data_IF_454944502891
#
_entry.id   IF_454944502891
#
_cell.length_a   1.000
_cell.length_b   1.000
_cell.length_c   1.000
_cell.angle_alpha   90.00
_cell.angle_beta   90.00
_cell.angle_gamma   90.00
#
_symmetry.space_group_name_H-M   'P 1'
#
loop_
_entity.id
_entity.type
_entity.pdbx_description
1 polymer ?
#
# COMPACT_ATOMS: atom_id res chain seq x y z
N UNK A 1 -13.75 -28.55 38.55
CA UNK A 1 -12.54 -28.30 37.83
C UNK A 1 -12.79 -28.64 36.72
N UNK A 2 -12.33 -27.64 35.63
CA UNK A 2 -12.64 -26.91 34.47
C UNK A 2 -11.92 -27.75 33.19
N UNK A 3 -12.47 -28.61 32.42
CA UNK A 3 -11.64 -30.02 31.70
C UNK A 3 -11.41 -29.04 30.31
N UNK A 4 -10.13 -28.86 29.80
CA UNK A 4 -9.67 -28.72 28.52
C UNK A 4 -9.17 -29.80 27.38
N UNK A 5 -10.04 -30.39 27.61
CA UNK A 5 -9.31 -31.62 26.61
C UNK A 5 -9.59 -31.77 25.12
N UNK A 6 -10.31 -30.21 24.92
CA UNK A 6 -10.72 -29.70 23.48
C UNK A 6 -9.24 -28.90 22.58
N UNK A 7 -8.29 -28.40 23.83
CA UNK A 7 -7.21 -27.95 23.44
C UNK A 7 -6.10 -28.95 22.63
N UNK A 8 -5.91 -30.19 22.88
CA UNK A 8 -4.98 -30.72 22.44
C UNK A 8 -5.28 -31.62 21.43
N UNK A 9 -5.55 -31.31 20.44
CA UNK A 9 -5.90 -32.47 19.27
C UNK A 9 -4.17 -32.69 18.92
N UNK A 10 -3.86 -33.65 18.77
CA UNK A 10 -2.59 -34.23 18.60
C UNK A 10 -2.84 -35.30 17.11
N UNK A 11 -2.97 -34.74 15.93
CA UNK A 11 -3.17 -35.85 14.73
C UNK A 11 -1.88 -36.17 13.98
N UNK A 12 -0.91 -37.12 14.25
CA UNK A 12 0.07 -37.72 13.33
C UNK A 12 0.31 -37.56 12.07
N UNK A 13 1.28 -37.33 11.33
CA UNK A 13 1.57 -36.92 9.96
C UNK A 13 1.32 -38.55 9.34
N UNK A 14 1.31 -38.55 7.76
CA UNK A 14 2.08 -38.05 7.04
C UNK A 14 1.08 -38.45 5.52
N UNK A 15 1.23 -37.76 4.67
CA UNK A 15 0.78 -37.99 2.95
C UNK A 15 0.30 -36.04 2.42
N UNK A 16 1.43 -36.04 2.02
CA UNK A 16 2.18 -35.17 1.05
C UNK A 16 0.65 -34.67 0.17
N UNK A 17 0.60 -33.41 -0.01
CA UNK A 17 0.63 -32.30 -1.32
C UNK A 17 0.69 -30.90 -0.61
N UNK A 18 1.52 -30.01 -1.92
CA UNK A 18 1.65 -29.09 -1.57
C UNK A 18 0.42 -27.94 -1.95
N UNK A 19 -0.23 -27.03 -1.27
CA UNK A 19 -1.09 -26.23 -1.55
C UNK A 19 -1.06 -24.96 -0.63
N UNK A 20 -0.29 -23.97 -0.85
CA UNK A 20 -1.11 -22.58 -0.63
C UNK A 20 -1.73 -22.27 0.70
N UNK A 21 -1.15 -22.09 1.44
CA UNK A 21 -1.14 -21.08 2.28
C UNK A 21 -0.33 -20.60 3.57
N UNK A 22 0.36 -19.79 3.09
CA UNK A 22 1.22 -18.66 3.60
C UNK A 22 0.40 -17.07 4.25
N UNK A 23 0.61 -17.20 5.90
CA UNK A 23 -0.50 -16.75 6.19
C UNK A 23 -0.21 -15.20 5.62
N UNK A 24 -1.12 -14.78 4.78
CA UNK A 24 -1.44 -13.37 4.16
C UNK A 24 0.09 -12.12 4.99
N UNK A 25 0.92 -12.18 4.50
CA UNK A 25 1.60 -11.24 4.97
C UNK A 25 0.88 -9.68 4.03
N UNK A 26 0.26 -8.89 5.44
CA UNK A 26 -0.27 -7.55 4.68
C UNK A 26 0.76 -6.95 4.60
N UNK A 27 1.28 -7.04 2.86
CA UNK A 27 2.07 -6.16 2.31
C UNK A 27 1.59 -4.62 2.79
N UNK A 28 1.69 -4.37 3.71
CA UNK A 28 1.10 -2.71 4.08
C UNK A 28 2.41 -1.49 2.94
N UNK A 29 2.98 -2.27 1.97
CA UNK A 29 3.72 -1.56 1.41
C UNK A 29 3.29 -1.22 -0.43
N UNK A 30 1.84 -1.20 -0.86
CA UNK A 30 1.01 -1.01 -1.51
C UNK A 30 0.48 0.83 -1.70
N UNK A 31 0.80 1.38 -0.58
CA UNK A 31 0.69 2.86 -0.16
C UNK A 31 2.02 3.46 -0.01
N UNK A 32 3.39 3.11 -0.38
CA UNK A 32 4.39 3.92 -0.11
C UNK A 32 4.28 4.34 -1.32
N UNK A 33 3.85 5.66 -1.24
CA UNK A 33 4.24 7.07 -1.49
C UNK A 33 5.64 7.10 -2.93
N UNK A 34 6.10 6.67 -3.51
CA UNK A 34 7.46 6.88 -3.56
C UNK A 34 7.84 8.02 -3.14
N UNK A 35 9.03 7.93 -2.22
CA UNK A 35 9.37 9.18 -1.69
C UNK A 35 10.24 10.48 -2.40
N UNK A 36 9.51 11.38 -2.34
CA UNK A 36 9.91 12.70 -2.66
C UNK A 36 10.14 13.76 -1.74
N UNK A 37 10.95 14.73 -2.08
CA UNK A 37 11.46 15.74 -1.43
C UNK A 37 11.59 15.30 0.12
N UNK A 38 12.86 14.73 1.02
CA UNK A 38 12.59 14.50 2.13
C UNK A 38 11.61 15.54 2.83
N UNK A 39 10.65 14.78 3.64
CA UNK A 39 10.04 15.58 4.97
C UNK A 39 11.00 15.68 6.05
N UNK A 40 10.01 16.83 7.11
CA UNK A 40 11.37 17.59 7.88
C UNK A 40 11.42 15.96 9.11
N UNK A 41 11.95 16.17 9.65
CA UNK A 41 12.22 15.32 10.87
C UNK A 41 11.06 15.50 11.46
N UNK A 42 10.54 16.32 11.96
CA UNK A 42 9.16 16.82 12.69
C UNK A 42 8.07 16.37 12.05
N UNK A 43 7.73 16.42 10.38
CA UNK A 43 6.65 15.72 9.67
C UNK A 43 6.20 14.52 9.80
N UNK A 44 8.01 13.83 9.43
CA UNK A 44 8.23 12.57 9.62
C UNK A 44 7.75 11.40 11.66
N UNK A 45 8.16 12.24 11.76
CA UNK A 45 7.96 11.60 13.17
C UNK A 45 6.34 12.00 13.32
N UNK A 46 5.71 13.23 12.86
CA UNK A 46 4.20 13.30 13.22
C UNK A 46 3.27 12.42 12.60
N UNK A 47 3.27 11.96 11.46
CA UNK A 47 2.18 11.34 10.73
C UNK A 47 2.60 9.74 11.50
N UNK A 48 3.25 9.85 11.91
CA UNK A 48 3.85 7.94 12.30
C UNK A 48 2.58 7.93 13.37
N UNK A 49 2.08 6.10 13.23
CA UNK A 49 1.16 5.56 14.00
C UNK A 49 1.83 5.55 15.96
N UNK A 50 3.39 5.28 15.88
CA UNK A 50 3.31 5.22 17.28
C UNK A 50 3.28 6.95 17.90
N UNK A 51 3.95 7.78 17.29
CA UNK A 51 4.03 8.76 17.36
C UNK A 51 2.56 9.83 18.39
N UNK A 52 1.10 9.01 17.77
CA UNK A 52 -0.34 9.30 17.55
C UNK A 52 -0.51 8.50 18.95
N UNK A 53 -0.06 7.14 18.98
CA UNK A 53 -0.03 6.30 20.35
C UNK A 53 0.48 7.36 21.89
N UNK A 54 1.97 7.68 21.45
CA UNK A 54 2.68 8.46 22.37
C UNK A 54 2.79 9.90 22.14
N UNK A 55 2.11 10.84 22.44
CA UNK A 55 2.40 12.01 21.62
C UNK A 55 3.19 12.78 22.25
N UNK A 56 3.07 12.56 23.76
CA UNK A 56 3.41 13.69 25.08
C UNK A 56 4.71 12.89 24.48
N UNK A 57 5.87 12.04 24.77
CA UNK A 57 6.69 11.17 24.15
C UNK A 57 7.68 11.84 22.75
N UNK A 58 6.62 11.57 22.09
CA UNK A 58 7.10 12.18 20.86
C UNK A 58 7.39 13.82 20.72
N UNK A 59 6.48 14.78 21.06
CA UNK A 59 6.62 16.01 21.37
C UNK A 59 8.07 16.63 21.80
N UNK A 60 8.48 15.37 23.43
CA UNK A 60 9.67 15.51 24.01
C UNK A 60 10.59 15.25 23.38
N UNK A 61 10.77 14.14 22.71
CA UNK A 61 11.69 13.34 22.26
C UNK A 61 12.13 14.51 21.17
N UNK A 62 11.05 15.09 19.83
CA UNK A 62 11.52 15.79 19.15
C UNK A 62 12.22 17.13 19.60
N UNK A 63 11.55 18.30 20.95
CA UNK A 63 12.08 18.88 21.23
C UNK A 63 13.81 18.50 22.23
N UNK A 64 13.79 17.65 23.12
CA UNK A 64 15.11 17.82 23.68
C UNK A 64 15.63 16.80 22.73
N UNK A 65 15.86 16.30 22.19
CA UNK A 65 16.84 15.07 21.48
C UNK A 65 16.83 15.71 19.92
N UNK A 66 18.44 15.09 19.26
CA UNK A 66 19.07 15.47 17.97
C UNK A 66 18.47 14.08 17.13
N UNK A 67 17.76 13.21 17.36
CA UNK A 67 17.77 11.82 17.17
C UNK A 67 16.83 12.12 16.45
N UNK A 68 17.91 10.93 14.94
CA UNK A 68 17.00 10.94 13.68
C UNK A 68 15.33 10.05 13.90
N UNK A 69 14.64 10.57 13.07
CA UNK A 69 13.36 9.74 13.21
C UNK A 69 12.40 8.58 12.83
N UNK A 70 13.71 7.58 12.33
CA UNK A 70 13.69 6.30 12.77
C UNK A 70 14.13 5.81 14.39
N UNK A 71 14.89 7.00 14.82
CA UNK A 71 15.31 6.48 16.31
C UNK A 71 14.01 6.73 17.14
N UNK A 72 13.74 7.55 17.18
CA UNK A 72 12.69 8.21 17.75
C UNK A 72 11.29 7.13 17.74
N UNK A 73 10.86 7.08 16.60
CA UNK A 73 9.63 5.85 16.27
C UNK A 73 10.17 4.49 16.89
N UNK A 74 11.26 4.25 17.22
CA UNK A 74 11.64 2.99 17.79
C UNK A 74 11.11 2.86 19.07
N UNK A 75 11.96 3.69 19.94
CA UNK A 75 11.70 4.67 21.44
C UNK A 75 10.46 4.52 21.56
N UNK A 76 9.41 5.06 20.89
CA UNK A 76 8.19 5.73 21.07
C UNK A 76 7.44 4.06 20.82
N UNK A 77 7.85 3.17 20.13
CA UNK A 77 6.79 1.79 19.99
C UNK A 77 7.54 0.75 21.74
N UNK A 78 8.82 1.75 21.77
CA UNK A 78 9.04 0.55 23.23
C UNK A 78 8.95 1.16 24.54
N UNK A 79 8.56 2.69 24.19
CA UNK A 79 8.10 3.32 25.76
C UNK A 79 6.89 3.03 26.36
N UNK A 80 6.24 2.57 27.21
CA UNK A 80 5.06 2.97 27.93
C UNK A 80 4.54 4.56 27.56
N UNK A 81 2.99 4.92 27.32
CA UNK A 81 2.53 6.26 27.31
C UNK A 81 3.03 7.46 28.27
N UNK A 82 3.55 8.35 27.57
CA UNK A 82 4.69 9.01 28.90
C UNK A 82 3.39 10.13 29.47
N UNK A 83 3.44 10.42 30.54
CA UNK A 83 3.20 11.30 31.36
C UNK A 83 3.24 13.47 31.03
N UNK A 84 2.42 13.85 31.37
CA UNK A 84 3.10 15.32 31.06
C UNK A 84 3.58 15.48 32.77
N UNK A 85 4.71 16.41 32.64
CA UNK A 85 5.18 16.82 34.31
C UNK A 85 3.67 17.30 35.46
N UNK A 86 3.10 17.78 34.88
CA UNK A 86 1.44 18.15 35.60
C UNK A 86 1.01 17.22 36.01
N UNK A 87 0.92 15.54 35.35
CA UNK A 87 -0.17 14.93 35.40
C UNK A 87 0.30 13.60 36.45
N UNK A 88 1.90 13.68 36.25
CA UNK A 88 2.97 13.18 37.12
C UNK A 88 3.16 13.64 38.74
N UNK A 89 2.81 15.28 38.57
CA UNK A 89 3.05 15.93 39.93
C UNK A 89 1.51 15.88 40.70
N UNK A 90 0.73 15.95 39.64
CA UNK A 90 -0.82 15.54 40.55
C UNK A 90 -1.36 14.38 40.80
N UNK A 91 -0.76 13.07 40.14
CA UNK A 91 -0.77 11.99 40.82
C UNK A 91 0.17 11.63 42.01
N UNK A 92 1.59 12.26 41.97
CA UNK A 92 2.19 12.26 43.36
C UNK A 92 1.54 12.56 44.58
N UNK A 93 0.51 13.58 44.14
CA UNK A 93 0.72 14.36 45.31
C UNK A 93 -0.97 13.75 45.86
N UNK A 94 -1.74 12.74 44.71
CA UNK A 94 -3.06 12.48 45.27
C UNK A 94 -3.01 11.26 45.35
N UNK A 95 -2.56 10.09 44.48
CA UNK A 95 -2.45 8.84 44.86
C UNK A 95 -1.26 8.56 45.80
N UNK A 96 -1.78 7.72 46.85
CA UNK A 96 -0.45 7.02 47.77
C UNK A 96 -0.03 6.05 47.17
N UNK A 97 -0.43 5.45 45.92
CA UNK A 97 -0.12 4.21 45.54
C UNK A 97 1.07 4.50 44.33
N UNK A 98 1.39 5.63 43.68
CA UNK A 98 1.51 6.43 42.78
C UNK A 98 3.22 5.92 42.50
N UNK A 99 3.70 6.23 43.67
CA UNK A 99 5.28 5.81 43.86
C UNK A 99 5.61 3.98 43.58
N UNK A 100 4.57 3.53 43.74
CA UNK A 100 4.98 1.99 43.94
C UNK A 100 4.64 1.41 42.60
N UNK A 101 4.08 2.08 41.68
CA UNK A 101 3.22 1.61 40.36
C UNK A 101 4.81 1.65 39.36
N UNK A 102 5.10 0.95 38.28
CA UNK A 102 5.74 1.46 37.41
C UNK A 102 4.83 1.90 36.40
N UNK A 103 6.13 2.41 35.22
CA UNK A 103 5.62 3.31 33.73
C UNK A 103 4.22 3.16 33.48
N UNK A 104 3.93 1.56 32.99
CA UNK A 104 2.71 1.33 32.42
C UNK A 104 1.19 1.88 32.95
N UNK A 105 1.74 0.94 34.62
CA UNK A 105 0.86 1.16 35.51
C UNK A 105 0.26 2.98 35.70
N UNK A 106 1.27 3.25 36.24
CA UNK A 106 1.42 5.12 36.09
C UNK A 106 0.26 5.85 35.25
N UNK A 107 0.61 5.18 33.76
CA UNK A 107 -0.13 5.50 32.08
C UNK A 107 -1.34 5.73 32.64
N UNK A 108 -2.03 3.94 32.98
CA UNK A 108 -2.96 3.89 33.15
C UNK A 108 -3.91 3.95 34.05
N UNK A 109 -3.48 4.24 35.59
CA UNK A 109 -4.07 5.19 36.60
C UNK A 109 -4.48 6.51 36.34
N UNK A 110 -3.27 7.10 35.74
CA UNK A 110 -3.42 8.11 35.06
C UNK A 110 -4.78 8.46 34.16
N UNK A 111 -5.18 7.89 33.23
CA UNK A 111 -5.85 7.74 32.34
C UNK A 111 -7.32 7.49 33.12
N UNK A 112 -7.05 6.32 33.80
CA UNK A 112 -8.40 5.79 34.40
C UNK A 112 -8.82 6.96 35.29
N UNK A 113 -7.89 7.78 36.17
CA UNK A 113 -8.54 8.81 37.29
C UNK A 113 -8.88 10.21 35.63
N UNK A 114 -8.36 10.26 34.80
CA UNK A 114 -9.16 11.51 34.40
C UNK A 114 -10.11 11.27 33.79
N UNK A 115 -10.50 10.18 32.91
CA UNK A 115 -11.65 9.48 32.76
C UNK A 115 -12.68 9.87 33.34
N UNK A 116 -12.28 9.43 35.08
CA UNK A 116 -13.78 9.55 36.16
C UNK A 116 -13.74 10.93 36.81
N UNK A 117 -12.57 11.49 36.49
CA UNK A 117 -12.69 13.06 37.27
C UNK A 117 -12.41 13.88 36.25
N UNK A 118 -12.91 14.02 35.23
CA UNK A 118 -13.23 15.09 34.09
C UNK A 118 -11.91 15.84 33.93
N UNK A 119 -10.74 14.79 33.94
CA UNK A 119 -9.75 15.44 33.27
C UNK A 119 -9.07 16.33 34.40
N UNK A 120 -9.04 16.32 35.15
CA UNK A 120 -8.46 16.89 36.53
C UNK A 120 -7.11 16.96 36.81
N UNK A 121 -6.32 15.75 36.43
CA UNK A 121 -4.93 15.49 36.40
C UNK A 121 -4.15 15.98 35.34
N UNK A 122 -5.12 16.66 33.74
CA UNK A 122 -4.32 17.24 32.95
C UNK A 122 -3.86 15.84 31.83
N UNK A 123 -3.84 14.50 31.73
CA UNK A 123 -4.02 13.78 31.57
C UNK A 123 -4.60 13.28 29.59
N UNK A 124 -6.35 13.94 29.59
CA UNK A 124 -6.23 14.12 28.11
C UNK A 124 -5.90 15.16 27.64
N UNK A 125 -6.10 16.22 28.34
CA UNK A 125 -5.53 17.96 28.11
C UNK A 125 -4.06 17.72 27.31
N UNK A 126 -3.39 17.04 28.47
CA UNK A 126 -1.61 16.93 27.59
C UNK A 126 -1.97 16.11 26.63
N UNK A 127 -2.45 15.13 26.30
CA UNK A 127 -2.88 14.41 25.28
C UNK A 127 -2.70 14.75 23.98
N UNK A 128 -3.86 15.48 24.15
CA UNK A 128 -4.52 16.46 22.93
C UNK A 128 -3.79 17.19 22.30
N UNK A 129 -3.24 17.99 23.31
CA UNK A 129 -2.27 18.96 23.30
C UNK A 129 -1.13 19.12 22.39
N UNK A 130 -0.71 17.94 22.90
CA UNK A 130 0.49 17.13 21.96
C UNK A 130 0.09 16.61 20.74
N UNK A 131 -0.86 16.14 20.93
CA UNK A 131 -1.42 15.79 19.22
C UNK A 131 -1.53 17.10 18.68
N UNK A 132 -1.93 17.48 19.12
CA UNK A 132 -1.99 19.31 18.05
C UNK A 132 -0.64 20.34 17.50
N UNK A 133 0.33 20.05 18.89
CA UNK A 133 1.53 20.10 18.58
C UNK A 133 2.31 19.80 17.67
N UNK A 134 2.15 18.07 16.72
CA UNK A 134 2.43 17.28 16.24
C UNK A 134 1.82 17.63 15.05
N UNK A 135 0.57 18.02 15.21
CA UNK A 135 -0.27 18.23 13.41
C UNK A 135 0.21 19.59 12.97
N UNK A 136 0.70 20.41 14.02
CA UNK A 136 1.40 21.81 13.66
C UNK A 136 3.01 21.33 12.74
N UNK A 137 3.39 20.18 13.15
CA UNK A 137 4.60 19.79 12.60
C UNK A 137 3.81 18.91 10.98
N UNK A 138 3.27 18.84 10.09
CA UNK A 138 2.92 18.03 9.50
C UNK A 138 2.86 19.08 8.23
N UNK A 139 3.80 18.92 7.61
CA UNK A 139 4.10 19.67 6.43
C UNK A 139 2.90 19.11 5.05
N UNK A 140 2.79 20.11 4.17
CA UNK A 140 1.93 19.70 3.30
C UNK A 140 2.09 18.70 2.02
N UNK A 141 1.55 17.86 1.34
CA UNK A 141 1.79 17.07 0.67
C UNK A 141 2.46 17.64 -0.36
N UNK A 142 3.73 16.99 -0.58
CA UNK A 142 4.71 16.83 -2.16
C UNK A 142 3.79 17.02 -3.33
N UNK A 143 4.49 17.61 -3.83
CA UNK A 143 3.88 17.60 -5.58
C UNK A 143 3.58 16.09 -5.90
N UNK A 144 4.92 15.46 -5.84
CA UNK A 144 5.30 13.80 -6.39
C UNK A 144 4.27 12.78 -5.77
N UNK A 145 3.65 13.37 -3.98
CA UNK A 145 2.87 12.53 -3.54
C UNK A 145 1.04 12.72 -3.80
N UNK A 146 1.15 13.76 -4.22
CA UNK A 146 -0.40 14.52 -4.98
C UNK A 146 -0.68 13.73 -6.22
N UNK A 147 0.65 13.22 -7.00
CA UNK A 147 0.59 12.66 -8.30
C UNK A 147 0.52 11.09 -8.27
N UNK A 148 1.73 10.55 -7.12
CA UNK A 148 0.62 9.02 -6.27
C UNK A 148 -0.41 9.01 -6.07
N UNK A 149 -1.13 9.82 -5.45
CA UNK A 149 -2.40 9.95 -5.15
C UNK A 149 -3.62 9.86 -6.29
N UNK A 150 -3.37 10.72 -7.27
CA UNK A 150 -3.89 10.94 -8.08
C UNK A 150 -3.61 9.43 -9.25
N UNK A 151 -2.28 9.29 -8.97
CA UNK A 151 -2.40 7.58 -10.15
C UNK A 151 -3.63 6.30 -9.32
N UNK A 152 -2.88 6.39 -7.86
CA UNK A 152 -3.86 5.05 -6.89
C UNK A 152 -5.36 5.24 -7.13
N UNK A 153 -5.77 6.42 -7.16
CA UNK A 153 -7.14 7.46 -7.69
C UNK A 153 -7.27 6.76 -9.22
N UNK A 154 -6.89 6.77 -9.58
CA UNK A 154 -7.47 6.62 -11.15
C UNK A 154 -7.29 5.27 -11.50
N UNK A 155 -6.27 4.40 -11.04
CA UNK A 155 -6.27 3.38 -11.08
C UNK A 155 -7.42 2.62 -10.65
N UNK A 156 -7.78 2.86 -9.06
CA UNK A 156 -9.38 2.46 -8.58
C UNK A 156 -10.22 2.66 -9.36
N UNK A 157 -10.44 4.44 -9.62
CA UNK A 157 -11.76 4.41 -10.89
C UNK A 157 -11.57 3.00 -12.08
N UNK A 158 -10.08 3.20 -12.41
CA UNK A 158 -10.36 2.14 -13.68
C UNK A 158 -10.42 0.77 -13.06
N UNK A 159 -10.27 0.39 -11.78
CA UNK A 159 -10.69 -1.10 -11.47
C UNK A 159 -12.08 -1.60 -10.92
N UNK A 160 -12.98 -0.40 -10.70
CA UNK A 160 -14.27 0.30 -10.98
C UNK A 160 -15.28 0.36 -11.76
N UNK A 161 -14.69 1.05 -12.55
CA UNK A 161 -15.69 1.16 -13.63
C UNK A 161 -14.86 0.37 -15.14
N UNK A 162 -15.45 -0.53 -15.28
CA UNK A 162 -14.77 -1.36 -17.13
C UNK A 162 -15.15 -0.83 -17.95
N UNK A 163 -15.76 0.39 -18.31
CA UNK A 163 -16.01 1.25 -19.56
C UNK A 163 -15.05 2.69 -19.27
N UNK A 164 -14.16 2.50 -18.00
CA UNK A 164 -13.18 3.72 -17.87
C UNK A 164 -12.35 4.09 -19.26
N UNK A 165 -12.22 5.43 -19.69
CA UNK A 165 -11.69 5.83 -20.49
C UNK A 165 -10.05 5.12 -21.31
N UNK A 166 -9.46 4.66 -20.09
CA UNK A 166 -8.05 3.97 -20.13
C UNK A 166 -8.57 2.56 -20.74
N UNK A 167 -9.55 2.14 -19.65
CA UNK A 167 -9.75 0.05 -20.05
C UNK A 167 -10.38 0.71 -21.14
N UNK A 168 -11.03 1.28 -21.56
CA UNK A 168 -11.30 1.21 -23.32
C UNK A 168 -10.59 1.36 -24.31
N UNK A 169 -9.29 2.33 -24.04
CA UNK A 169 -8.64 2.96 -24.91
C UNK A 169 -7.25 1.24 -24.99
N UNK A 170 -6.97 0.68 -23.50
CA UNK A 170 -6.73 -0.45 -23.36
C UNK A 170 -7.01 -1.77 -24.58
N UNK A 171 -8.19 -2.16 -24.27
CA UNK A 171 -8.90 -2.98 -24.84
C UNK A 171 -8.99 -2.77 -26.73
N UNK A 172 -9.01 -1.23 -27.18
CA UNK A 172 -8.99 -1.21 -28.28
C UNK A 172 -7.47 -1.52 -29.00
N UNK A 173 -6.51 -1.01 -28.09
CA UNK A 173 -4.96 -1.68 -28.34
C UNK A 173 -4.74 -3.41 -28.11
N UNK A 174 -5.50 -3.41 -27.57
CA UNK A 174 -5.30 -5.14 -27.71
C UNK A 174 -5.48 -5.89 -29.34
N UNK A 175 -7.10 -5.19 -29.28
CA UNK A 175 -8.09 -5.39 -30.39
C UNK A 175 -7.12 -5.03 -31.54
N UNK A 176 -6.22 -4.53 -31.90
CA UNK A 176 -5.70 -4.06 -32.72
C UNK A 176 -4.51 -5.04 -33.09
N UNK A 177 -3.91 -4.86 -32.54
CA UNK A 177 -2.72 -6.00 -31.55
C UNK A 177 -2.96 -7.20 -32.27
N UNK A 178 -3.92 -7.83 -31.47
CA UNK A 178 -4.62 -9.10 -32.22
C UNK A 178 -4.93 -9.03 -33.77
N UNK A 179 -5.76 -8.03 -33.80
CA UNK A 179 -6.25 -8.13 -35.50
C UNK A 179 -4.60 -8.24 -36.33
N UNK A 180 -3.72 -7.56 -35.73
CA UNK A 180 -2.38 -7.36 -36.65
C UNK A 180 -1.47 -8.57 -36.52
N UNK A 181 -1.33 -9.20 -35.14
CA UNK A 181 -0.71 -10.40 -34.99
C UNK A 181 -1.55 -11.68 -36.13
N UNK A 182 -2.86 -11.48 -36.05
CA UNK A 182 -3.68 -12.80 -36.53
C UNK A 182 -3.40 -12.21 -38.77
N UNK A 183 -3.48 -11.38 -38.96
CA UNK A 183 -2.69 -11.02 -40.28
C UNK A 183 -1.84 -11.13 -40.47
N UNK A 184 -0.86 -11.16 -39.78
CA UNK A 184 0.67 -11.78 -39.96
C UNK A 184 0.78 -12.55 -39.78
N UNK A 185 -0.05 -13.53 -39.05
CA UNK A 185 0.27 -15.20 -39.08
C UNK A 185 -0.65 -15.80 -40.46
N UNK A 186 -1.46 -15.35 -40.70
CA UNK A 186 -2.16 -15.46 -42.20
C UNK A 186 -1.41 -15.27 -42.89
N UNK A 187 -0.43 -13.76 -42.70
CA UNK A 187 0.74 -13.91 -44.47
C UNK A 187 1.56 -14.74 -44.18
N UNK A 188 2.36 -15.27 -43.44
CA UNK A 188 3.30 -16.31 -43.14
C UNK A 188 2.97 -17.66 -43.56
N UNK A 189 1.19 -17.66 -43.56
CA UNK A 189 0.86 -19.04 -43.78
C UNK A 189 0.54 -19.00 -45.53
N UNK A 190 -0.11 -17.72 -45.67
CA UNK A 190 -0.03 -17.82 -47.66
C UNK A 190 1.59 -17.54 -47.98
N UNK A 191 2.91 -17.17 -46.99
CA UNK A 191 3.98 -17.20 -47.90
C UNK A 191 4.59 -18.65 -48.01
N UNK A 192 4.32 -19.80 -46.85
CA UNK A 192 4.61 -21.11 -46.88
C UNK A 192 3.59 -21.60 -47.98
N UNK A 193 2.55 -21.06 -48.02
CA UNK A 193 1.82 -22.16 -49.64
C UNK A 193 2.48 -21.63 -50.97
N UNK A 194 2.60 -20.44 -50.74
CA UNK A 194 3.34 -19.80 -51.79
C UNK A 194 4.80 -20.65 -52.18
N UNK A 195 5.50 -20.47 -51.35
CA UNK A 195 6.73 -21.33 -51.36
C UNK A 195 6.86 -23.04 -51.80
N UNK A 196 5.19 -23.29 -51.41
CA UNK A 196 5.37 -25.51 -52.32
C UNK A 196 4.74 -24.63 -53.24
N UNK A 197 4.59 -24.11 -54.19
CA UNK A 197 3.83 -23.81 -55.67
C UNK A 197 2.41 -23.78 -55.53
N UNK A 198 1.76 -23.81 -54.76
CA UNK A 198 0.45 -23.40 -54.64
C UNK A 198 0.32 -21.85 -54.80
N UNK A 199 -1.00 -21.35 -55.91
CA UNK A 199 -1.37 -20.00 -55.89
C UNK A 199 -2.62 -19.67 -55.05
N UNK A 200 -2.69 -18.88 -54.70
CA UNK A 200 -3.56 -18.66 -53.49
C UNK A 200 -4.48 -17.28 -54.20
N UNK A 201 -6.20 -17.25 -54.15
CA UNK A 201 -6.84 -16.07 -54.70
C UNK A 201 -6.57 -14.77 -54.41
N UNK A 202 -6.33 -13.91 -55.80
CA UNK A 202 -5.74 -12.64 -55.60
C UNK A 202 -4.24 -12.87 -55.30
N UNK A 203 -3.64 -13.47 -55.58
CA UNK A 203 -2.18 -13.52 -55.89
C UNK A 203 -1.72 -13.25 -57.48
N UNK A 204 -0.88 -12.55 -57.83
CA UNK A 204 -0.67 -11.89 -59.54
C UNK A 204 0.43 -12.73 -59.13
N UNK A 205 0.23 -13.18 -60.89
CA UNK A 205 1.51 -13.77 -61.39
C UNK A 205 2.48 -12.99 -62.17
N UNK A 206 3.48 -12.79 -61.85
CA UNK A 206 4.71 -12.62 -62.46
C UNK A 206 5.82 -11.60 -61.58
N UNK A 207 6.79 -12.12 -61.16
CA UNK A 207 8.24 -12.37 -62.46
C UNK A 207 9.38 -13.13 -62.02
N UNK A 208 10.00 -13.58 -62.80
CA UNK A 208 11.22 -14.45 -62.69
C UNK A 208 10.48 -16.20 -62.16
N UNK A 209 9.17 -16.70 -62.21
CA UNK A 209 8.63 -17.36 -62.06
C UNK A 209 8.19 -17.78 -60.38
N UNK A 210 8.61 -17.30 -59.68
CA UNK A 210 7.83 -17.06 -58.58
C UNK A 210 6.36 -16.63 -58.39
N UNK A 211 5.67 -16.76 -56.80
CA UNK A 211 3.95 -16.82 -56.75
C UNK A 211 4.30 -15.51 -55.74
N UNK A 212 3.70 -14.25 -55.71
CA UNK A 212 4.25 -13.54 -54.99
C UNK A 212 2.20 -12.84 -54.34
N UNK A 213 2.19 -12.36 -53.25
CA UNK A 213 1.23 -12.16 -52.74
C UNK A 213 0.89 -10.51 -53.29
N UNK A 214 -0.51 -10.30 -53.00
CA UNK A 214 -0.88 -8.81 -53.31
C UNK A 214 -0.27 -7.70 -52.31
N UNK A 215 -0.12 -6.40 -53.29
CA UNK A 215 0.64 -5.49 -52.03
C UNK A 215 -0.64 -5.34 -51.25
N UNK A 216 0.09 -4.97 -49.63
CA UNK A 216 -0.51 -4.56 -48.57
C UNK A 216 -1.71 -5.93 -48.17
N UNK A 217 -0.93 -7.07 -48.34
CA UNK A 217 -1.49 -8.04 -48.04
C UNK A 217 -2.25 -8.50 -46.43
N UNK A 218 -1.28 -8.09 -45.58
CA UNK A 218 -1.60 -7.59 -44.30
C UNK A 218 -2.40 -7.05 -43.53
N UNK A 219 -2.99 -5.78 -44.28
CA UNK A 219 -3.35 -4.79 -44.09
C UNK A 219 -5.22 -5.36 -44.50
N UNK A 220 -5.05 -5.64 -45.93
CA UNK A 220 -6.34 -6.74 -45.96
C UNK A 220 -6.91 -7.32 -45.19
N UNK A 221 -5.66 -8.52 -44.87
CA UNK A 221 -6.71 -9.41 -43.98
C UNK A 221 -6.64 -9.22 -42.78
N UNK A 222 -5.97 -8.19 -42.22
CA UNK A 222 -6.03 -7.01 -40.77
C UNK A 222 -8.12 -6.64 -40.53
N UNK A 223 -7.97 -6.24 -41.77
CA UNK A 223 -9.42 -5.57 -42.16
C UNK A 223 -10.17 -6.91 -42.31
N UNK A 224 -10.08 -8.08 -42.29
CA UNK A 224 -11.25 -9.17 -42.63
C UNK A 224 -11.28 -9.89 -41.40
N UNK A 225 -10.31 -9.81 -40.05
CA UNK A 225 -10.59 -9.99 -38.61
C UNK A 225 -11.67 -9.53 -37.60
N UNK A 226 -12.77 -10.49 -37.78
CA UNK A 226 -13.61 -9.78 -36.45
C UNK A 226 -13.29 -9.15 -35.71
N UNK A 227 -13.71 -8.58 -34.31
CA UNK A 227 -13.78 -8.18 -33.50
C UNK A 227 -14.85 -9.10 -32.33
#
# INVERSE_FOLDING_TARGET
MFDFSHLSGKTKTKGESDNGNAPLKLDNDDTQITRPKQHSRGHNVAVSTEAKDNPVLAVRLLKETELSSKKIKLKLASSPAALSVFTMKFMEENDPTWEFQDDEEKARTALMFSTQNRDANGYIAAKTSALKALKKMEEPLTEDEVKALADIASKMQNDYDPMSPDNVRARRKADEEYREEVAQAAARRNDRIRASGVSLPGDTRRVNGKIEGPNGEVELLKSQVPL
#
